data_IF_695331126100
#
_entry.id   IF_695331126100
#
_cell.length_a   1.000
_cell.length_b   1.000
_cell.length_c   1.000
_cell.angle_alpha   90.00
_cell.angle_beta   90.00
_cell.angle_gamma   90.00
#
_symmetry.space_group_name_H-M   'P 1'
#
loop_
_entity.id
_entity.type
_entity.pdbx_description
1 polymer ?
#
# COMPACT_ATOMS: atom_id res chain seq x y z
N UNK A 1 -12.18 5.33 -49.59
CA UNK A 1 -12.41 6.34 -48.78
C UNK A 1 -13.89 6.65 -47.79
N UNK A 2 -13.96 6.23 -46.84
CA UNK A 2 -15.27 6.45 -46.62
C UNK A 2 -15.10 7.15 -44.91
N UNK A 3 -14.94 8.06 -44.65
CA UNK A 3 -14.81 8.91 -43.43
C UNK A 3 -16.02 8.11 -42.57
N UNK A 4 -15.43 8.13 -41.66
CA UNK A 4 -15.16 9.19 -39.92
C UNK A 4 -16.22 10.03 -39.43
N UNK A 5 -16.73 9.15 -38.22
CA UNK A 5 -17.74 9.28 -37.65
C UNK A 5 -17.10 9.06 -36.44
N UNK A 6 -16.28 10.02 -35.44
CA UNK A 6 -15.50 10.41 -34.46
C UNK A 6 -16.55 10.21 -33.63
N UNK A 7 -17.05 8.97 -32.63
CA UNK A 7 -18.08 9.44 -31.69
C UNK A 7 -17.98 9.58 -30.19
N UNK A 8 -17.82 11.24 -30.44
CA UNK A 8 -17.93 12.41 -29.18
C UNK A 8 -18.83 11.43 -28.02
N UNK A 9 -18.42 11.41 -26.85
CA UNK A 9 -19.38 10.89 -25.61
C UNK A 9 -20.37 11.89 -26.08
N UNK A 10 -21.44 11.44 -25.52
CA UNK A 10 -22.41 12.32 -25.17
C UNK A 10 -22.46 13.30 -24.31
N UNK A 11 -22.35 14.51 -24.05
CA UNK A 11 -22.47 15.34 -22.93
C UNK A 11 -23.87 14.93 -21.79
N UNK A 12 -23.30 14.92 -19.95
CA UNK A 12 -24.31 13.81 -19.69
C UNK A 12 -25.63 15.23 -19.22
N UNK A 13 -26.46 14.66 -19.12
CA UNK A 13 -27.62 15.47 -19.28
C UNK A 13 -27.75 16.22 -18.51
N UNK A 14 -28.34 17.69 -18.19
CA UNK A 14 -27.91 18.67 -17.02
C UNK A 14 -28.87 17.59 -15.54
N UNK A 15 -30.06 16.86 -16.02
CA UNK A 15 -30.57 16.02 -14.85
C UNK A 15 -30.10 14.80 -14.04
N UNK A 16 -28.90 13.91 -14.68
CA UNK A 16 -27.43 13.32 -14.58
C UNK A 16 -26.42 14.02 -13.88
N UNK A 17 -26.39 15.29 -14.30
CA UNK A 17 -25.36 15.73 -13.36
C UNK A 17 -26.09 16.97 -11.95
N UNK A 18 -27.01 16.98 -11.86
CA UNK A 18 -27.80 17.19 -10.70
C UNK A 18 -27.62 16.27 -9.38
N UNK A 19 -28.44 14.82 -10.43
CA UNK A 19 -28.15 13.59 -9.35
C UNK A 19 -26.82 12.77 -9.01
N UNK A 20 -26.28 13.32 -9.81
CA UNK A 20 -24.95 12.80 -9.30
C UNK A 20 -24.03 13.96 -8.20
N UNK A 21 -24.35 15.18 -8.46
CA UNK A 21 -23.89 15.80 -7.77
C UNK A 21 -24.58 16.03 -6.33
N UNK A 22 -26.26 15.47 -6.38
CA UNK A 22 -26.49 15.35 -5.10
C UNK A 22 -26.34 13.78 -4.11
N UNK A 23 -26.23 13.04 -4.99
CA UNK A 23 -25.46 11.82 -4.87
C UNK A 23 -24.48 11.92 -4.23
N UNK A 24 -23.15 12.92 -4.75
CA UNK A 24 -21.97 12.67 -4.19
C UNK A 24 -21.82 13.52 -2.88
N UNK A 25 -22.79 15.06 -2.83
CA UNK A 25 -22.94 15.74 -1.36
C UNK A 25 -23.44 14.66 0.08
N UNK A 26 -24.59 13.89 -0.52
CA UNK A 26 -24.88 12.80 0.65
C UNK A 26 -24.07 11.66 0.93
N UNK A 27 -23.30 11.34 -0.19
CA UNK A 27 -22.22 10.20 0.02
C UNK A 27 -21.11 11.48 1.16
N UNK A 28 -21.02 12.79 1.18
CA UNK A 28 -20.04 13.17 1.88
C UNK A 28 -20.79 13.58 3.18
N UNK A 29 -21.80 13.91 3.11
CA UNK A 29 -22.36 13.97 4.71
C UNK A 29 -22.72 12.92 5.47
N UNK A 30 -22.62 11.57 4.67
CA UNK A 30 -22.85 10.88 5.75
C UNK A 30 -21.40 10.33 6.32
N UNK A 31 -20.13 10.84 5.60
CA UNK A 31 -18.85 9.88 5.34
C UNK A 31 -18.46 10.27 6.52
N UNK A 32 -18.73 11.49 7.39
CA UNK A 32 -18.67 11.82 8.84
C UNK A 32 -18.90 11.21 10.03
N UNK A 33 -20.68 11.07 10.05
CA UNK A 33 -20.82 10.28 11.14
C UNK A 33 -20.96 8.79 11.25
N UNK A 34 -20.54 7.72 9.59
CA UNK A 34 -20.30 6.85 9.86
C UNK A 34 -18.54 6.48 10.56
N UNK A 35 -17.81 7.65 10.29
CA UNK A 35 -16.49 7.42 10.19
C UNK A 35 -16.44 7.77 12.15
N UNK A 36 -17.39 8.19 12.77
CA UNK A 36 -17.40 8.32 13.82
C UNK A 36 -17.93 7.17 14.90
N UNK A 37 -19.45 6.51 14.29
CA UNK A 37 -19.81 5.60 14.66
C UNK A 37 -18.59 4.04 14.59
N UNK A 38 -17.66 3.95 13.37
CA UNK A 38 -16.79 3.44 13.32
C UNK A 38 -15.55 3.61 14.24
N UNK A 39 -15.23 4.63 14.29
CA UNK A 39 -14.22 5.16 15.35
C UNK A 39 -14.88 4.76 17.29
N UNK A 40 -15.83 4.70 17.79
CA UNK A 40 -16.49 4.50 18.65
C UNK A 40 -17.11 2.82 18.52
N UNK A 41 -17.19 2.06 17.62
CA UNK A 41 -17.07 0.77 17.86
C UNK A 41 -15.96 0.08 17.69
N UNK A 42 -14.92 0.60 17.12
CA UNK A 42 -13.36 -0.11 17.37
C UNK A 42 -12.37 0.42 18.57
N UNK A 43 -13.46 1.69 19.53
CA UNK A 43 -13.40 1.47 20.82
C UNK A 43 -13.89 0.50 21.58
N UNK A 44 -15.15 -0.07 21.70
CA UNK A 44 -15.82 -1.10 22.05
C UNK A 44 -15.21 -2.37 22.28
N UNK A 45 -14.03 -2.66 23.19
CA UNK A 45 -13.38 -3.89 23.68
C UNK A 45 -14.13 -5.27 23.71
N UNK A 46 -14.04 -6.37 22.90
CA UNK A 46 -14.61 -7.67 23.02
C UNK A 46 -15.44 -8.06 21.57
N UNK A 47 -16.07 -9.08 21.67
CA UNK A 47 -16.44 -10.24 20.53
C UNK A 47 -17.60 -9.07 20.05
N UNK A 48 -18.45 -8.23 20.52
CA UNK A 48 -19.62 -7.36 19.79
C UNK A 48 -18.75 -5.68 19.33
N UNK A 49 -17.68 -5.82 19.64
CA UNK A 49 -16.50 -4.23 18.62
C UNK A 49 -16.49 -4.54 17.80
N UNK A 50 -15.83 -5.77 17.39
CA UNK A 50 -15.31 -6.07 15.92
C UNK A 50 -16.38 -6.31 15.50
N UNK A 51 -17.11 -6.72 15.02
CA UNK A 51 -18.09 -6.80 14.18
C UNK A 51 -19.11 -5.31 13.48
N UNK A 52 -19.28 -4.77 14.30
CA UNK A 52 -19.64 -3.58 14.34
C UNK A 52 -18.74 -2.38 13.60
N UNK A 53 -16.96 -2.50 14.02
CA UNK A 53 -16.01 -2.25 13.60
C UNK A 53 -16.14 -2.64 12.19
N UNK A 54 -15.93 -3.61 11.68
CA UNK A 54 -16.05 -4.56 10.29
C UNK A 54 -17.31 -3.52 9.60
N UNK A 55 -18.51 -3.77 10.04
CA UNK A 55 -19.98 -3.57 9.16
C UNK A 55 -19.29 -1.75 9.34
N UNK A 56 -19.25 -0.77 9.97
CA UNK A 56 -18.87 0.70 9.67
C UNK A 56 -17.43 0.98 8.58
N UNK A 57 -16.64 -0.16 8.68
CA UNK A 57 -15.72 0.49 8.29
C UNK A 57 -15.77 -0.51 6.21
N UNK A 58 -16.57 -1.04 6.45
CA UNK A 58 -17.27 -1.84 4.72
C UNK A 58 -17.93 -0.89 4.51
N UNK A 59 -19.21 -0.27 5.73
CA UNK A 59 -20.06 0.98 5.01
C UNK A 59 -19.65 2.78 4.42
N UNK A 60 -18.37 2.61 5.33
CA UNK A 60 -17.59 3.54 4.86
C UNK A 60 -16.76 3.83 3.57
N UNK A 61 -16.45 2.64 3.33
CA UNK A 61 -15.75 2.16 1.88
C UNK A 61 -16.72 1.99 0.78
N UNK A 62 -18.05 1.77 1.11
CA UNK A 62 -19.24 1.65 -0.04
C UNK A 62 -19.45 3.31 -0.11
N UNK A 63 -19.32 4.22 0.85
CA UNK A 63 -19.38 5.36 0.36
C UNK A 63 -18.74 6.03 -0.35
N UNK A 64 -17.62 5.78 0.08
CA UNK A 64 -16.31 6.24 -0.67
C UNK A 64 -16.28 5.70 -2.18
N UNK A 65 -16.67 4.70 -2.48
CA UNK A 65 -17.13 3.93 -3.78
C UNK A 65 -18.00 4.83 -4.48
N UNK A 66 -18.94 5.05 -3.78
CA UNK A 66 -20.28 5.54 -4.34
C UNK A 66 -19.55 7.51 -4.83
N UNK A 67 -19.08 7.54 -4.07
CA UNK A 67 -18.58 9.27 -3.94
C UNK A 67 -17.98 9.26 -4.94
N UNK A 68 -16.44 8.59 -5.69
CA UNK A 68 -15.90 8.56 -5.81
C UNK A 68 -16.70 8.08 -7.33
N UNK A 69 -17.27 6.91 -7.33
CA UNK A 69 -17.79 6.53 -8.83
C UNK A 69 -18.95 7.83 -9.47
N UNK A 70 -19.08 8.72 -8.99
CA UNK A 70 -20.35 9.81 -8.85
C UNK A 70 -19.49 10.79 -9.37
N UNK A 71 -18.43 11.17 -8.95
CA UNK A 71 -17.43 12.17 -8.82
C UNK A 71 -16.98 11.64 -10.31
N UNK A 72 -16.99 10.90 -10.46
CA UNK A 72 -15.61 10.16 -11.84
C UNK A 72 -16.55 10.20 -13.29
N UNK A 73 -18.05 10.21 -13.27
CA UNK A 73 -19.31 10.18 -14.68
C UNK A 73 -18.68 11.72 -14.30
N UNK A 74 -18.87 12.99 -13.84
CA UNK A 74 -18.39 14.39 -13.94
C UNK A 74 -16.97 15.09 -14.71
N UNK A 75 -16.16 14.51 -13.63
CA UNK A 75 -14.81 14.64 -13.65
C UNK A 75 -13.95 13.73 -13.69
N UNK A 76 -12.94 13.34 -14.85
CA UNK A 76 -12.39 12.11 -14.72
C UNK A 76 -11.04 12.76 -13.75
N UNK A 77 -10.68 11.40 -13.03
CA UNK A 77 -9.89 11.48 -11.47
C UNK A 77 -8.42 11.73 -11.79
N UNK A 78 -7.39 12.63 -11.34
CA UNK A 78 -6.37 13.54 -11.66
C UNK A 78 -5.74 12.60 -11.26
N UNK A 79 -4.52 11.99 -11.47
CA UNK A 79 -3.36 11.05 -11.65
C UNK A 79 -2.12 11.84 -11.68
N UNK A 80 -1.26 11.58 -10.76
CA UNK A 80 -0.44 12.09 -10.96
C UNK A 80 1.00 10.93 -10.27
N UNK A 81 1.82 11.17 -11.36
CA UNK A 81 2.84 9.54 -11.58
C UNK A 81 4.09 10.57 -10.20
N UNK A 82 4.80 9.43 -9.60
CA UNK A 82 5.98 10.26 -8.69
C UNK A 82 6.60 8.95 -8.39
N UNK A 83 7.87 9.20 -8.55
CA UNK A 83 9.24 8.20 -7.82
C UNK A 83 8.35 7.93 -6.59
N UNK A 84 8.24 6.41 -6.41
CA UNK A 84 7.74 5.80 -4.86
C UNK A 84 8.20 4.54 -4.76
N UNK A 85 8.84 4.21 -3.52
CA UNK A 85 9.32 2.74 -2.95
C UNK A 85 7.89 1.79 -3.59
N UNK A 86 7.99 1.16 -4.44
CA UNK A 86 7.39 -0.02 -4.80
C UNK A 86 7.03 -1.26 -4.18
N UNK A 87 7.78 -1.52 -3.61
CA UNK A 87 7.72 -2.77 -2.37
C UNK A 87 7.01 -2.15 -1.37
N UNK A 88 7.01 -1.23 -0.57
CA UNK A 88 6.02 -1.09 0.47
C UNK A 88 4.78 -0.59 0.06
N UNK A 89 4.75 0.09 -1.08
CA UNK A 89 3.24 0.57 -1.46
C UNK A 89 2.42 -0.61 -1.80
N UNK A 90 3.06 -1.75 -2.38
CA UNK A 90 2.17 -3.08 -3.29
C UNK A 90 2.08 -3.82 -1.69
N UNK A 91 2.84 -3.97 -0.67
CA UNK A 91 2.95 -4.68 0.39
C UNK A 91 1.40 -3.87 1.48
N UNK A 92 1.58 -2.89 1.24
CA UNK A 92 0.15 -2.35 1.94
C UNK A 92 -0.93 -2.81 1.19
N UNK A 93 -1.50 -2.61 -0.34
CA UNK A 93 -2.32 -3.25 -0.73
C UNK A 93 -2.41 -4.67 -0.73
N UNK A 94 -1.45 -5.84 -0.32
CA UNK A 94 -1.47 -7.28 -0.28
C UNK A 94 -2.17 -6.95 1.61
N UNK A 95 -1.60 -6.36 2.33
CA UNK A 95 -2.11 -6.37 3.41
C UNK A 95 -3.48 -6.35 3.70
N UNK A 96 -4.01 -5.09 2.99
CA UNK A 96 -5.42 -5.08 2.60
C UNK A 96 -5.92 -6.52 1.87
N UNK A 97 -5.84 -6.52 1.10
CA UNK A 97 -6.08 -8.10 0.44
C UNK A 97 -6.76 -9.10 1.74
N UNK A 98 -5.23 -9.41 2.18
CA UNK A 98 -5.29 -10.63 3.11
C UNK A 98 -6.74 -10.35 3.92
N UNK A 99 -6.95 -9.01 4.32
CA UNK A 99 -7.79 -8.36 5.84
C UNK A 99 -9.42 -8.60 5.14
N UNK A 100 -9.71 -8.37 3.73
CA UNK A 100 -10.77 -8.68 3.11
C UNK A 100 -11.04 -9.77 2.92
N UNK A 101 -10.20 -10.61 2.50
CA UNK A 101 -10.30 -12.19 2.12
C UNK A 101 -10.48 -12.76 3.66
N UNK A 102 -9.77 -12.88 4.83
CA UNK A 102 -10.20 -13.04 6.15
C UNK A 102 -11.52 -12.89 6.14
N UNK A 103 -12.14 -11.37 6.10
CA UNK A 103 -13.36 -10.74 6.22
C UNK A 103 -14.89 -11.95 5.93
N UNK A 104 -14.54 -12.25 4.67
CA UNK A 104 -15.27 -13.17 3.65
C UNK A 104 -14.79 -14.79 4.05
N UNK A 105 -14.45 -15.13 4.69
CA UNK A 105 -13.22 -16.16 5.03
C UNK A 105 -12.89 -17.10 3.87
N UNK A 106 -12.39 -16.50 2.89
CA UNK A 106 -11.32 -16.80 1.93
C UNK A 106 -9.99 -17.08 2.04
N UNK A 107 -9.94 -17.37 1.24
CA UNK A 107 -8.11 -17.60 1.46
C UNK A 107 -7.51 -16.86 0.37
N UNK A 108 -6.56 -15.84 0.90
CA UNK A 108 -5.58 -14.98 0.45
C UNK A 108 -4.26 -15.76 -0.35
N UNK A 109 -3.49 -14.72 -1.78
CA UNK A 109 -2.99 -15.69 -2.25
C UNK A 109 -1.99 -14.41 -2.84
N UNK A 110 -1.10 -14.17 -2.56
CA UNK A 110 -0.29 -12.95 -2.85
C UNK A 110 0.99 -13.40 -3.45
N UNK A 111 1.19 -13.06 -5.06
CA UNK A 111 2.69 -13.36 -5.43
C UNK A 111 2.90 -11.99 -5.90
N UNK A 112 4.12 -11.40 -5.47
CA UNK A 112 5.11 -10.69 -5.53
C UNK A 112 6.43 -10.64 -6.01
N UNK A 113 6.10 -10.01 -7.56
CA UNK A 113 7.69 -10.60 -8.56
C UNK A 113 8.86 -9.71 -7.85
N UNK A 114 9.69 -9.94 -9.18
CA UNK A 114 10.90 -9.00 -9.03
C UNK A 114 10.35 -7.54 -9.05
N UNK A 115 10.33 -6.51 -8.10
CA UNK A 115 9.93 -5.16 -8.51
C UNK A 115 11.20 -4.47 -7.83
N UNK A 116 11.49 -3.40 -9.07
CA UNK A 116 12.87 -2.43 -8.66
C UNK A 116 12.23 -1.62 -7.14
N UNK A 117 13.14 -1.37 -6.86
CA UNK A 117 13.43 -1.05 -5.41
C UNK A 117 12.36 0.63 -5.37
N UNK A 118 12.41 1.35 -6.61
CA UNK A 118 11.56 2.70 -6.90
C UNK A 118 11.09 2.73 -7.91
N UNK A 119 9.98 3.02 -8.19
CA UNK A 119 9.44 3.43 -9.82
C UNK A 119 8.50 4.64 -10.00
N UNK A 120 8.43 5.01 -11.22
CA UNK A 120 7.19 6.48 -11.28
C UNK A 120 5.90 5.44 -11.66
N UNK A 121 5.34 5.99 -10.37
CA UNK A 121 4.07 5.44 -10.68
C UNK A 121 2.48 6.58 -9.63
N UNK A 122 1.67 6.71 -9.70
CA UNK A 122 0.28 7.22 -8.81
C UNK A 122 0.25 6.51 -7.63
N UNK A 123 1.12 7.09 -6.61
CA UNK A 123 1.32 6.81 -5.14
C UNK A 123 -0.58 6.38 -4.39
N UNK A 124 -1.73 7.06 -4.86
CA UNK A 124 -2.35 7.17 -4.28
C UNK A 124 -3.66 6.35 -5.30
N UNK A 125 -3.68 6.48 -6.51
CA UNK A 125 -4.63 5.16 -7.89
C UNK A 125 -4.37 4.44 -7.75
N UNK A 126 -3.06 4.19 -7.70
CA UNK A 126 -2.54 2.61 -7.81
C UNK A 126 -3.17 1.75 -6.94
N UNK A 127 -2.69 1.92 -5.33
CA UNK A 127 -3.44 1.19 -4.23
C UNK A 127 -4.80 0.90 -4.63
N UNK A 128 -5.30 2.40 -4.78
CA UNK A 128 -6.69 2.51 -4.43
C UNK A 128 -7.33 1.72 -5.82
N UNK A 129 -7.19 1.78 -6.97
CA UNK A 129 -7.28 0.68 -8.22
C UNK A 129 -7.65 -0.72 -7.52
N UNK A 130 -6.54 -1.30 -7.20
CA UNK A 130 -5.98 -2.63 -6.19
C UNK A 130 -6.99 -2.79 -5.46
N UNK A 131 -7.23 -2.48 -4.54
CA UNK A 131 -8.10 -1.90 -3.41
C UNK A 131 -9.19 -2.17 -3.62
N UNK A 132 -9.76 -1.48 -4.40
CA UNK A 132 -10.96 -1.43 -5.24
C UNK A 132 -11.30 -3.00 -6.33
N UNK A 133 -10.00 -3.15 -6.25
CA UNK A 133 -10.48 -4.75 -7.62
C UNK A 133 -10.19 -5.86 -6.33
N UNK A 134 -9.63 -5.85 -5.29
CA UNK A 134 -9.67 -6.75 -4.35
C UNK A 134 -10.55 -7.04 -3.39
N UNK A 135 -11.64 -5.18 -3.35
CA UNK A 135 -12.67 -5.54 -2.31
C UNK A 135 -13.75 -6.27 -3.39
N UNK A 136 -14.11 -6.29 -4.73
CA UNK A 136 -14.41 -6.84 -5.38
C UNK A 136 -14.68 -8.43 -5.51
N UNK A 137 -13.18 -8.69 -5.60
CA UNK A 137 -12.71 -10.35 -5.39
C UNK A 137 -13.33 -10.90 -4.01
N UNK A 138 -13.10 -10.29 -3.27
CA UNK A 138 -13.29 -10.86 -1.84
C UNK A 138 -14.82 -11.28 -1.81
N UNK A 139 -15.56 -9.95 -2.38
CA UNK A 139 -17.14 -9.81 -1.58
C UNK A 139 -18.09 -10.99 -2.48
N UNK A 140 -16.88 -11.10 -3.88
CA UNK A 140 -17.96 -12.57 -4.82
C UNK A 140 -17.26 -13.72 -4.44
N UNK A 141 -16.62 -14.35 -3.77
CA UNK A 141 -15.88 -15.19 -3.05
C UNK A 141 -15.95 -15.40 -1.66
N UNK A 142 -17.01 -15.32 -1.36
CA UNK A 142 -17.50 -16.12 -0.10
C UNK A 142 -16.69 -17.50 0.41
N UNK A 143 -15.71 -17.44 1.47
CA UNK A 143 -15.19 -18.95 2.17
C UNK A 143 -14.28 -19.76 0.62
N UNK A 144 -14.00 -19.08 -0.48
CA UNK A 144 -13.18 -19.72 -1.35
C UNK A 144 -11.75 -19.00 -1.63
N UNK A 145 -11.24 -18.14 -2.82
CA UNK A 145 -9.88 -17.98 -2.44
C UNK A 145 -9.96 -16.30 -3.59
N UNK A 146 -9.03 -15.53 -2.81
CA UNK A 146 -8.52 -14.43 -3.55
C UNK A 146 -7.30 -14.29 -4.11
N UNK A 147 -6.54 -14.11 -4.85
CA UNK A 147 -5.33 -14.06 -5.72
C UNK A 147 -5.24 -12.65 -6.07
N UNK A 148 -3.81 -12.16 -5.65
CA UNK A 148 -2.99 -10.84 -6.00
C UNK A 148 -1.99 -11.25 -6.46
N UNK A 149 -1.75 -11.29 -8.25
CA UNK A 149 0.01 -11.64 -8.20
C UNK A 149 0.32 -10.29 -9.37
N UNK A 150 1.65 -9.60 -8.84
CA UNK A 150 2.28 -8.19 -9.26
C UNK A 150 3.04 -8.64 -9.78
N UNK A 151 3.67 -8.45 -11.29
CA UNK A 151 5.11 -8.84 -11.91
C UNK A 151 5.40 -7.33 -12.74
N UNK A 152 6.57 -7.49 -12.64
CA UNK A 152 7.04 -5.86 -13.00
C UNK A 152 8.04 -6.49 -14.28
N UNK A 153 8.04 -5.66 -15.46
CA UNK A 153 8.29 -6.61 -16.49
C UNK A 153 9.31 -4.94 -17.50
N UNK A 154 10.13 -5.22 -17.74
CA UNK A 154 10.86 -4.35 -18.70
C UNK A 154 10.59 -5.00 -20.95
N UNK A 155 9.80 -4.36 -21.21
CA UNK A 155 9.53 -4.94 -21.93
C UNK A 155 9.34 -3.71 -23.54
N UNK A 156 9.66 -4.49 -25.02
CA UNK A 156 9.57 -3.60 -26.10
C UNK A 156 8.61 -1.97 -25.63
N UNK A 157 9.21 -1.08 -25.42
CA UNK A 157 8.40 0.51 -25.53
C UNK A 157 7.72 0.66 -23.52
N UNK A 158 8.64 0.22 -23.11
CA UNK A 158 8.88 0.37 -21.39
C UNK A 158 8.89 -0.50 -20.49
N UNK A 159 8.92 0.11 -18.63
CA UNK A 159 8.71 -0.82 -18.02
C UNK A 159 7.09 -0.97 -18.00
N UNK A 160 6.88 -1.85 -17.10
CA UNK A 160 5.40 -2.01 -17.16
C UNK A 160 5.11 -3.21 -15.67
N UNK A 161 4.04 -2.37 -14.76
CA UNK A 161 3.89 -3.39 -13.65
C UNK A 161 2.16 -3.90 -14.19
N UNK A 162 2.53 -5.47 -14.05
CA UNK A 162 1.47 -6.51 -14.94
C UNK A 162 0.91 -6.33 -13.45
N UNK A 163 -0.83 -5.93 -13.11
CA UNK A 163 -1.53 -6.61 -12.00
C UNK A 163 -2.27 -7.37 -12.29
N UNK A 164 -2.45 -8.29 -11.34
CA UNK A 164 -3.61 -9.40 -11.57
C UNK A 164 -4.50 -9.50 -10.14
N UNK A 165 -5.98 -10.11 -10.22
CA UNK A 165 -6.97 -9.95 -9.11
C UNK A 165 -7.76 -11.29 -9.47
N UNK A 166 -7.85 -11.88 -8.97
CA UNK A 166 -8.50 -13.11 -9.05
C UNK A 166 -9.42 -13.85 -8.18
N UNK A 167 -10.44 -14.13 -7.81
CA UNK A 167 -11.41 -14.52 -7.31
C UNK A 167 -12.19 -15.95 -7.64
N UNK A 168 -12.15 -16.54 -6.75
CA UNK A 168 -13.36 -18.20 -7.01
C UNK A 168 -14.36 -17.72 -7.38
N UNK A 169 -14.95 -16.63 -7.49
CA UNK A 169 -16.71 -16.33 -7.49
C UNK A 169 -16.57 -15.10 -8.93
N UNK A 170 -15.35 -14.61 -9.12
CA UNK A 170 -15.29 -14.07 -10.70
C UNK A 170 -15.94 -14.79 -11.76
N UNK A 171 -16.73 -14.01 -12.79
CA UNK A 171 -16.59 -14.40 -14.01
C UNK A 171 -16.05 -14.01 -15.00
N UNK A 172 -15.16 -14.92 -15.85
CA UNK A 172 -14.46 -14.08 -16.98
C UNK A 172 -15.16 -13.45 -17.95
N UNK A 173 -16.35 -13.21 -17.64
CA UNK A 173 -17.05 -12.23 -18.92
C UNK A 173 -17.80 -11.22 -18.63
N UNK A 174 -17.47 -9.82 -19.47
CA UNK A 174 -18.22 -8.79 -19.74
C UNK A 174 -17.79 -7.59 -18.34
N UNK A 175 -17.34 -6.48 -19.17
CA UNK A 175 -17.14 -5.41 -18.32
C UNK A 175 -17.83 -4.63 -18.89
N UNK A 176 -18.78 -4.36 -19.31
CA UNK A 176 -19.31 -3.64 -20.91
C UNK A 176 -20.14 -2.76 -20.00
N UNK A 177 -20.77 -3.08 -18.73
CA UNK A 177 -21.53 -2.14 -17.72
C UNK A 177 -20.98 -2.43 -16.67
N UNK A 178 -20.58 -1.89 -15.61
CA UNK A 178 -20.74 -2.74 -13.92
C UNK A 178 -21.80 -2.57 -13.02
N UNK A 179 -22.36 -1.78 -13.42
CA UNK A 179 -23.59 -1.65 -12.77
C UNK A 179 -25.04 -1.90 -13.62
N UNK A 180 -25.00 -2.32 -15.01
CA UNK A 180 -26.14 -3.07 -15.86
C UNK A 180 -25.74 -4.60 -15.63
N UNK A 181 -26.17 -5.15 -14.66
CA UNK A 181 -27.00 -6.94 -15.01
C UNK A 181 -25.74 -7.87 -14.17
N UNK A 182 -25.64 -7.36 -12.56
CA UNK A 182 -25.59 -9.14 -12.47
C UNK A 182 -26.36 -8.73 -10.69
N UNK A 183 -27.69 -9.70 -10.99
CA UNK A 183 -28.67 -10.07 -9.93
C UNK A 183 -27.83 -11.23 -8.87
N UNK A 184 -26.50 -11.68 -8.86
CA UNK A 184 -25.96 -12.52 -8.05
C UNK A 184 -24.85 -11.67 -7.10
N UNK A 185 -24.11 -10.46 -7.61
CA UNK A 185 -23.14 -9.66 -6.68
C UNK A 185 -23.58 -8.99 -5.86
N UNK A 186 -23.16 -8.10 -4.95
CA UNK A 186 -23.52 -7.19 -3.98
C UNK A 186 -23.55 -6.71 -4.66
N UNK A 187 -23.99 -5.07 -4.35
CA UNK A 187 -24.51 -4.01 -4.66
C UNK A 187 -23.10 -2.92 -4.72
N UNK A 188 -22.17 -3.03 -3.24
CA UNK A 188 -21.04 -2.82 -3.20
C UNK A 188 -19.46 -3.24 -4.34
N UNK A 189 -20.11 -4.43 -4.52
CA UNK A 189 -19.02 -5.27 -5.35
C UNK A 189 -19.14 -4.73 -6.81
N UNK A 190 -20.34 -4.44 -7.29
CA UNK A 190 -20.49 -3.35 -8.66
C UNK A 190 -19.99 -2.20 -8.44
N UNK A 191 -19.90 -1.71 -7.72
CA UNK A 191 -20.16 -0.27 -7.96
C UNK A 191 -18.39 0.26 -7.71
N UNK A 192 -17.54 -1.09 -6.88
CA UNK A 192 -16.14 -0.95 -6.26
C UNK A 192 -15.35 -1.43 -7.87
N UNK A 193 -15.95 -2.44 -8.99
CA UNK A 193 -15.70 -2.64 -9.80
C UNK A 193 -16.04 -1.48 -10.98
N UNK A 194 -16.76 -0.67 -10.95
CA UNK A 194 -17.30 0.36 -11.55
C UNK A 194 -16.54 1.63 -11.05
N UNK A 195 -16.26 1.79 -10.08
CA UNK A 195 -15.04 2.89 -9.79
C UNK A 195 -13.52 2.48 -10.24
N UNK A 196 -13.54 1.42 -9.87
CA UNK A 196 -12.49 0.43 -11.00
C UNK A 196 -11.99 0.82 -12.18
N UNK A 197 -12.92 0.84 -12.80
CA UNK A 197 -12.92 0.77 -14.45
C UNK A 197 -12.47 2.39 -14.60
N UNK A 198 -12.94 3.29 -14.31
CA UNK A 198 -13.38 4.55 -14.59
C UNK A 198 -12.02 4.90 -13.97
N UNK A 199 -11.21 4.94 -12.79
CA UNK A 199 -9.66 4.69 -12.46
C UNK A 199 -8.73 4.32 -13.35
N UNK A 200 -8.92 3.08 -13.73
CA UNK A 200 -7.96 2.40 -14.83
C UNK A 200 -7.91 3.20 -16.11
N UNK A 201 -9.16 3.91 -16.36
CA UNK A 201 -9.10 4.47 -17.32
C UNK A 201 -8.74 5.68 -17.58
N UNK A 202 -8.78 6.48 -16.13
CA UNK A 202 -7.51 7.80 -15.99
C UNK A 202 -6.34 7.29 -15.98
N UNK A 203 -5.76 6.35 -15.88
CA UNK A 203 -4.68 5.67 -15.60
C UNK A 203 -3.79 5.21 -17.02
N UNK A 204 -5.20 5.34 -17.73
CA UNK A 204 -4.95 5.00 -19.54
C UNK A 204 -4.24 3.51 -19.71
N UNK A 205 -4.83 2.72 -18.81
CA UNK A 205 -4.34 1.49 -18.64
C UNK A 205 -5.38 0.33 -18.25
N UNK A 206 -6.44 -0.03 -19.68
CA UNK A 206 -7.55 -0.52 -19.54
C UNK A 206 -7.70 -1.60 -18.59
N UNK A 207 -8.67 -2.18 -18.07
CA UNK A 207 -8.78 -3.53 -17.23
C UNK A 207 -9.11 -4.19 -18.14
N UNK A 208 -8.57 -5.47 -17.94
CA UNK A 208 -9.14 -6.96 -19.01
C UNK A 208 -9.23 -8.10 -18.00
N UNK A 209 -10.40 -8.56 -18.77
CA UNK A 209 -10.90 -9.39 -17.91
C UNK A 209 -10.43 -10.91 -18.23
N UNK A 210 -9.43 -11.66 -17.26
CA UNK A 210 -8.95 -12.95 -16.89
C UNK A 210 -10.00 -14.26 -17.14
N UNK A 211 -9.89 -14.91 -17.97
CA UNK A 211 -10.54 -16.29 -18.19
C UNK A 211 -9.82 -16.91 -17.26
N UNK A 212 -10.47 -18.58 -17.20
CA UNK A 212 -10.64 -19.84 -16.61
C UNK A 212 -9.06 -20.22 -16.82
N UNK A 213 -8.33 -20.76 -15.49
CA UNK A 213 -9.06 -21.14 -13.99
C UNK A 213 -8.95 -20.17 -13.22
N UNK A 214 -8.30 -18.81 -13.05
CA UNK A 214 -8.44 -18.24 -12.50
C UNK A 214 -8.93 -16.72 -12.70
N UNK A 215 -10.46 -16.70 -12.82
CA UNK A 215 -11.51 -15.24 -13.10
C UNK A 215 -11.25 -14.66 -12.54
N UNK A 216 -10.82 -13.25 -13.13
CA UNK A 216 -10.64 -12.10 -12.16
C UNK A 216 -10.22 -10.71 -13.23
N UNK A 217 -9.32 -9.86 -13.00
CA UNK A 217 -9.24 -8.50 -13.97
C UNK A 217 -7.76 -8.56 -13.66
N UNK A 218 -6.98 -8.09 -15.01
CA UNK A 218 -5.67 -7.77 -14.78
C UNK A 218 -5.50 -6.18 -15.90
N UNK A 219 -4.94 -5.57 -15.40
CA UNK A 219 -3.93 -4.07 -15.97
C UNK A 219 -2.75 -3.76 -16.13
N UNK A 220 -2.16 -3.60 -16.83
CA UNK A 220 -0.50 -3.52 -16.71
C UNK A 220 -0.52 -1.62 -17.12
N UNK A 221 0.03 -1.46 -15.61
CA UNK A 221 0.89 0.16 -15.60
C UNK A 221 2.09 0.34 -15.61
N UNK A 222 2.21 1.48 -16.74
CA UNK A 222 2.99 1.95 -17.11
C UNK A 222 4.17 2.67 -15.62
N UNK A 223 5.04 2.00 -15.52
CA UNK A 223 5.97 1.46 -14.35
C UNK A 223 7.40 1.74 -14.46
N UNK A 224 7.83 2.59 -14.67
CA UNK A 224 9.68 3.24 -15.01
C UNK A 224 10.33 3.48 -14.05
N UNK A 225 11.45 2.57 -14.20
CA UNK A 225 12.50 2.58 -12.00
C UNK A 225 12.52 3.76 -12.63
N UNK A 226 13.37 4.39 -11.07
CA UNK A 226 13.48 5.43 -10.68
C UNK A 226 14.63 5.39 -9.72
N UNK A 227 15.60 6.14 -9.16
CA UNK A 227 16.36 5.92 -8.10
C UNK A 227 15.73 6.38 -6.84
N UNK A 228 16.33 5.92 -5.43
CA UNK A 228 15.77 6.49 -4.17
C UNK A 228 16.01 8.22 -3.71
N UNK A 229 17.28 8.61 -4.67
CA UNK A 229 16.97 9.99 -4.21
C UNK A 229 15.97 11.11 -5.08
N UNK A 230 15.32 9.95 -5.85
CA UNK A 230 14.11 10.78 -6.70
C UNK A 230 13.05 10.82 -6.19
N UNK A 231 13.09 10.14 -4.48
CA UNK A 231 11.60 10.20 -3.70
C UNK A 231 11.47 11.30 -2.90
N UNK A 232 10.51 11.87 -3.22
CA UNK A 232 10.02 12.99 -2.31
C UNK A 232 9.36 12.05 -1.00
N UNK A 233 10.35 12.21 0.31
CA UNK A 233 9.91 12.27 1.70
C UNK A 233 8.81 12.80 2.10
N UNK A 234 7.80 12.40 2.54
CA UNK A 234 7.18 12.70 3.56
C UNK A 234 7.30 13.76 4.82
N UNK A 235 6.43 14.79 4.91
CA UNK A 235 7.01 15.83 6.25
C UNK A 235 6.97 14.63 7.32
N UNK A 236 8.01 14.60 8.04
CA UNK A 236 7.80 13.46 9.31
C UNK A 236 6.54 14.56 10.80
N UNK A 237 5.61 13.36 10.65
CA UNK A 237 4.59 13.81 11.66
C UNK A 237 5.03 14.25 12.96
N UNK A 238 4.11 15.77 13.72
CA UNK A 238 4.18 15.41 14.92
C UNK A 238 3.85 14.58 15.90
N UNK A 239 5.03 13.74 16.40
CA UNK A 239 4.58 12.38 16.99
C UNK A 239 4.39 13.24 18.48
N UNK A 240 3.93 12.54 19.90
CA UNK A 240 3.87 12.98 21.15
C UNK A 240 4.91 11.92 21.45
N UNK A 241 6.04 12.71 21.96
CA UNK A 241 6.73 12.00 22.86
C UNK A 241 6.79 10.59 23.40
N UNK A 242 6.97 9.54 23.22
CA UNK A 242 7.14 8.09 23.76
C UNK A 242 8.50 8.15 24.49
N UNK A 243 8.39 9.04 25.83
CA UNK A 243 9.84 9.04 26.35
C UNK A 243 10.32 7.65 26.57
N UNK A 244 11.47 7.59 26.38
CA UNK A 244 12.03 6.03 26.78
C UNK A 244 13.58 6.76 26.16
N UNK A 245 13.99 8.12 25.86
CA UNK A 245 15.20 8.12 25.65
C UNK A 245 16.34 6.70 24.99
N UNK A 246 15.93 6.25 24.18
CA UNK A 246 16.44 5.26 23.24
C UNK A 246 17.46 5.57 22.60
N UNK A 247 18.75 5.38 22.67
CA UNK A 247 19.78 5.51 21.19
C UNK A 247 19.75 4.42 20.08
N UNK A 248 19.76 5.09 18.93
CA UNK A 248 19.56 4.45 17.85
C UNK A 248 20.58 4.65 17.08
N UNK A 249 21.42 3.95 16.24
CA UNK A 249 22.00 3.95 15.41
C UNK A 249 21.14 4.09 14.42
N UNK A 250 21.37 5.34 13.52
CA UNK A 250 21.18 5.07 11.63
C UNK A 250 22.31 5.29 10.83
N UNK A 251 21.75 4.11 10.24
CA UNK A 251 23.07 3.88 9.34
C UNK A 251 22.20 4.05 7.58
N UNK A 252 22.13 4.83 6.86
CA UNK A 252 21.72 5.29 5.59
C UNK A 252 22.60 5.91 4.57
N UNK A 253 22.78 5.78 3.59
CA UNK A 253 23.61 6.25 2.77
C UNK A 253 22.70 7.73 2.03
N UNK A 254 21.40 7.33 1.97
CA UNK A 254 21.02 8.78 1.20
C UNK A 254 20.78 9.74 2.24
N UNK A 255 21.14 11.19 1.94
CA UNK A 255 20.94 12.37 3.06
C UNK A 255 19.44 12.99 3.47
N UNK A 256 19.31 12.80 2.27
CA UNK A 256 17.29 13.31 2.98
C UNK A 256 16.59 11.84 3.55
N UNK A 257 16.88 10.76 3.42
CA UNK A 257 16.32 9.30 3.86
C UNK A 257 16.93 9.74 5.17
N UNK A 258 18.18 9.98 5.27
CA UNK A 258 18.83 9.89 6.78
C UNK A 258 17.93 11.34 8.07
N UNK A 259 18.27 12.20 6.99
CA UNK A 259 17.47 13.48 7.65
C UNK A 259 16.21 12.59 8.40
N UNK A 260 15.59 12.64 7.16
CA UNK A 260 14.28 12.28 7.92
C UNK A 260 13.87 11.45 9.04
N UNK A 261 14.39 10.27 8.88
CA UNK A 261 14.44 9.38 9.85
C UNK A 261 14.96 9.22 10.81
N UNK A 262 15.84 10.65 11.13
CA UNK A 262 16.43 11.38 12.30
C UNK A 262 15.61 12.25 12.95
N UNK A 263 14.83 12.82 12.31
CA UNK A 263 13.66 13.71 12.06
C UNK A 263 12.68 12.89 13.13
N UNK A 264 12.43 12.09 12.42
CA UNK A 264 11.07 11.13 12.75
C UNK A 264 11.32 10.41 14.30
N UNK A 265 12.74 9.65 14.60
CA UNK A 265 13.28 9.08 15.83
C UNK A 265 13.12 10.10 16.67
N UNK A 266 13.73 11.54 16.89
CA UNK A 266 14.52 12.39 17.93
C UNK A 266 12.54 13.19 17.92
N UNK A 267 11.97 13.47 17.04
CA UNK A 267 10.37 13.49 17.41
C UNK A 267 9.34 12.55 18.22
N UNK A 268 10.15 11.05 18.13
CA UNK A 268 9.82 10.17 18.97
C UNK A 268 10.21 10.18 20.31
N UNK A 269 11.50 10.89 21.06
CA UNK A 269 12.00 11.01 21.83
C UNK A 269 13.21 10.21 22.21
N UNK A 270 13.76 9.49 21.04
CA UNK A 270 14.50 8.72 20.74
C UNK A 270 16.33 9.87 20.56
N UNK A 271 17.69 9.00 21.31
CA UNK A 271 18.78 9.67 21.23
C UNK A 271 18.99 9.12 19.64
N UNK A 272 19.72 9.62 18.16
CA UNK A 272 19.89 9.45 17.86
C UNK A 272 21.38 9.82 17.23
N UNK A 273 22.04 8.05 16.57
CA UNK A 273 23.48 8.71 16.89
C UNK A 273 23.94 8.12 14.63
N UNK A 274 23.94 8.61 14.21
CA UNK A 274 24.06 8.67 12.53
C UNK A 274 25.50 8.18 12.14
N UNK A 275 25.46 6.91 11.61
CA UNK A 275 26.48 6.57 11.15
C UNK A 275 26.90 6.56 10.00
N UNK A 276 27.89 7.64 9.34
CA UNK A 276 28.52 7.78 7.88
C UNK A 276 29.19 6.83 7.17
N UNK A 277 29.10 5.67 7.46
CA UNK A 277 29.58 4.27 7.03
C UNK A 277 29.17 3.03 7.75
N UNK A 278 29.96 1.98 7.30
CA UNK A 278 29.79 0.41 8.18
C UNK A 278 30.95 0.99 9.07
N UNK A 279 31.65 1.06 9.10
CA UNK A 279 32.96 1.12 10.13
C UNK A 279 32.51 2.32 11.65
N UNK A 280 32.13 3.11 10.80
CA UNK A 280 31.11 4.09 11.56
C UNK A 280 29.79 3.19 12.62
N UNK A 281 29.26 2.87 11.53
CA UNK A 281 28.24 1.73 12.26
C UNK A 281 28.66 1.08 13.55
N UNK A 282 29.48 0.46 13.03
CA UNK A 282 30.17 -1.18 14.08
C UNK A 282 30.54 -0.23 15.02
N UNK A 283 31.20 0.96 15.11
CA UNK A 283 31.80 1.15 16.25
C UNK A 283 31.03 2.11 17.25
N UNK A 284 29.40 3.01 16.86
CA UNK A 284 28.86 3.50 17.47
C UNK A 284 27.92 2.10 17.80
N UNK A 285 27.76 1.28 17.29
CA UNK A 285 27.03 -0.15 17.80
C UNK A 285 27.58 -0.91 18.85
N UNK A 286 29.00 -0.92 19.22
CA UNK A 286 29.83 -1.42 20.42
C UNK A 286 29.52 -0.31 21.49
N UNK A 287 28.96 0.65 21.49
CA UNK A 287 28.67 1.46 22.36
C UNK A 287 26.83 1.09 22.55
N UNK A 288 26.17 0.47 22.36
CA UNK A 288 24.99 0.12 22.63
C UNK A 288 24.80 -1.32 23.85
N UNK A 289 23.88 -0.78 24.39
CA UNK A 289 22.98 -1.70 25.35
C UNK A 289 22.21 -2.51 25.15
N UNK A 290 21.65 -3.18 25.85
CA UNK A 290 20.65 -4.33 25.07
C UNK A 290 19.74 -3.56 24.94
N UNK A 291 18.95 -2.75 25.31
CA UNK A 291 17.60 -2.00 24.74
C UNK A 291 17.95 -1.13 24.33
N UNK A 292 19.18 -0.94 23.23
CA UNK A 292 19.39 0.23 21.96
C UNK A 292 19.06 -0.98 20.56
N UNK A 293 19.22 0.19 19.62
CA UNK A 293 18.76 -0.20 18.48
C UNK A 293 20.20 0.17 17.41
N UNK A 294 20.15 -0.89 16.05
CA UNK A 294 20.74 -0.06 14.89
C UNK A 294 19.87 -0.44 13.69
N UNK A 295 19.52 0.51 12.87
CA UNK A 295 18.90 1.08 12.00
C UNK A 295 19.60 0.80 10.72
N UNK A 296 19.60 0.02 9.73
CA UNK A 296 20.29 0.02 8.49
C UNK A 296 19.33 -0.04 7.30
N UNK A 297 19.71 1.22 6.65
CA UNK A 297 19.21 0.82 5.33
C UNK A 297 19.65 0.87 3.99
N UNK A 298 18.87 -0.24 3.20
CA UNK A 298 19.75 -0.82 1.87
C UNK A 298 20.86 0.47 1.39
N UNK A 299 21.52 -0.48 0.62
CA UNK A 299 22.53 -0.23 -0.39
C UNK A 299 23.72 1.14 0.14
N UNK A 300 23.82 0.53 1.69
CA UNK A 300 25.15 1.02 2.33
C UNK A 300 26.41 0.53 1.59
N UNK A 301 26.95 0.90 0.25
CA UNK A 301 28.37 0.92 -0.65
C UNK A 301 28.26 -0.33 -1.06
N UNK A 302 27.41 -0.97 -1.94
CA UNK A 302 27.31 -2.25 -2.22
C UNK A 302 27.57 -3.65 -1.42
N UNK A 303 27.64 -3.20 0.18
CA UNK A 303 28.00 -4.15 1.12
C UNK A 303 26.59 -4.91 1.51
N UNK A 304 26.92 -6.31 1.11
CA UNK A 304 25.55 -7.06 1.64
C UNK A 304 25.12 -7.34 3.17
N UNK A 305 24.04 -6.29 2.99
CA UNK A 305 23.08 -6.33 4.62
C UNK A 305 23.58 -7.79 5.46
N UNK A 306 23.52 -8.92 4.97
CA UNK A 306 24.08 -9.91 6.05
C UNK A 306 25.42 -9.55 6.69
N UNK A 307 26.13 -9.36 5.97
CA UNK A 307 27.77 -9.31 6.36
C UNK A 307 28.19 -8.28 7.13
N UNK A 308 26.69 -7.33 7.06
CA UNK A 308 26.60 -5.91 8.59
C UNK A 308 26.63 -6.74 9.47
N UNK A 309 25.00 -7.53 9.60
CA UNK A 309 25.05 -8.16 10.83
C UNK A 309 25.87 -9.49 11.57
N UNK A 310 26.23 -9.81 10.24
CA UNK A 310 27.07 -11.23 10.46
C UNK A 310 28.76 -10.15 11.62
N UNK A 311 28.95 -9.21 10.70
CA UNK A 311 30.44 -8.32 11.63
C UNK A 311 29.91 -7.72 13.42
N UNK A 312 28.72 -7.04 13.36
CA UNK A 312 28.29 -6.56 14.28
C UNK A 312 28.10 -8.05 15.38
N UNK A 313 27.51 -9.11 14.98
CA UNK A 313 27.75 -10.48 15.94
C UNK A 313 28.85 -11.16 16.14
N UNK A 314 30.13 -10.88 15.49
CA UNK A 314 31.14 -11.26 15.42
C UNK A 314 32.39 -9.90 16.22
N UNK A 315 31.78 -8.58 16.59
CA UNK A 315 32.62 -8.15 17.09
C UNK A 315 32.21 -7.44 18.08
N UNK A 316 30.75 -7.32 18.54
CA UNK A 316 30.25 -7.38 19.15
C UNK A 316 29.09 -8.54 20.17
N UNK A 317 29.12 -9.91 19.72
CA UNK A 317 28.30 -10.90 19.94
C UNK A 317 27.12 -10.64 20.07
N UNK A 318 26.16 -10.51 21.31
CA UNK A 318 24.88 -10.86 21.00
C UNK A 318 24.55 -9.26 21.24
N UNK A 319 24.76 -8.24 20.36
CA UNK A 319 24.98 -7.02 20.66
C UNK A 319 23.11 -6.34 20.17
N UNK A 320 23.19 -5.23 20.37
CA UNK A 320 21.65 -4.69 20.25
C UNK A 320 20.99 -5.42 19.06
N UNK A 321 19.85 -5.04 19.22
CA UNK A 321 18.60 -5.84 18.20
C UNK A 321 18.99 -4.60 16.79
N UNK A 322 18.91 -5.21 15.76
CA UNK A 322 19.02 -4.76 14.43
C UNK A 322 17.59 -5.04 13.44
N UNK A 323 17.70 -3.41 12.81
CA UNK A 323 16.14 -3.08 12.06
C UNK A 323 16.90 -2.73 11.37
N UNK A 324 16.52 -3.73 9.49
CA UNK A 324 16.55 -3.13 8.10
C UNK A 324 15.38 -3.02 7.67
N UNK A 325 15.83 -1.62 7.11
CA UNK A 325 15.10 -0.97 6.09
C UNK A 325 15.12 -0.71 4.90
N UNK A 326 14.58 -2.08 3.84
CA UNK A 326 14.91 -2.52 2.87
C UNK A 326 13.85 -2.00 1.48
N UNK A 327 14.60 -1.52 0.46
CA UNK A 327 14.02 -0.90 -0.35
C UNK A 327 13.46 -2.04 -2.05
N UNK A 328 13.47 -3.28 -1.68
CA UNK A 328 13.09 -4.19 -2.62
C UNK A 328 12.42 -5.24 -1.83
N UNK A 329 12.67 -6.25 -2.85
CA UNK A 329 12.79 -7.78 -1.52
C UNK A 329 13.64 -8.31 -0.76
N UNK A 330 13.63 -8.28 0.31
CA UNK A 330 14.77 -8.48 1.12
C UNK A 330 15.27 -10.00 1.26
N UNK A 331 16.80 -9.98 1.09
CA UNK A 331 17.35 -11.92 1.68
C UNK A 331 16.50 -11.89 3.07
N UNK A 332 15.97 -12.73 2.94
CA UNK A 332 15.28 -13.32 4.06
C UNK A 332 16.29 -14.19 5.17
N UNK A 333 16.63 -14.11 6.29
CA UNK A 333 17.30 -14.66 7.21
C UNK A 333 18.09 -14.03 8.70
N UNK A 334 18.69 -12.93 8.34
CA UNK A 334 20.08 -12.45 9.56
C UNK A 334 19.10 -11.14 10.15
N UNK A 335 18.37 -10.52 10.10
CA UNK A 335 18.21 -9.26 11.11
C UNK A 335 16.72 -9.83 12.61
N UNK A 336 17.17 -9.16 13.09
CA UNK A 336 16.14 -9.01 13.80
C UNK A 336 14.16 -8.48 13.84
N UNK A 337 14.50 -7.57 12.64
CA UNK A 337 13.20 -7.31 12.05
C UNK A 337 13.58 -6.54 10.68
N UNK A 338 12.38 -6.42 10.23
CA UNK A 338 12.70 -5.90 8.70
C UNK A 338 11.41 -5.24 8.33
N UNK A 339 11.59 -3.81 7.75
CA UNK A 339 10.77 -3.00 7.23
C UNK A 339 10.86 -2.40 6.46
N UNK A 340 9.89 -2.24 5.33
CA UNK A 340 10.26 -1.61 3.75
C UNK A 340 9.71 -0.07 3.24
N UNK A 341 11.05 0.40 3.05
CA UNK A 341 10.45 1.55 2.19
C UNK A 341 9.28 2.03 1.81
N UNK A 342 8.97 3.03 1.91
CA UNK A 342 9.10 4.35 3.39
C UNK A 342 8.17 3.58 4.46
N UNK A 343 9.11 3.56 5.50
CA UNK A 343 8.44 3.19 6.84
C UNK A 343 7.61 4.47 7.44
N UNK A 344 6.65 3.99 7.58
CA UNK A 344 5.95 5.24 8.52
C UNK A 344 6.24 5.09 10.06
N UNK A 345 6.49 6.14 10.70
CA UNK A 345 6.66 6.42 12.12
C UNK A 345 5.93 5.57 12.85
N UNK A 346 4.68 5.31 12.92
CA UNK A 346 4.13 4.33 13.76
C UNK A 346 4.53 2.63 13.43
N UNK A 347 4.78 2.28 12.33
CA UNK A 347 5.47 0.65 11.73
C UNK A 347 6.82 1.11 12.43
N UNK A 348 8.01 2.05 12.16
CA UNK A 348 8.74 2.09 12.64
C UNK A 348 9.21 2.16 14.43
N UNK A 349 8.53 3.15 15.41
CA UNK A 349 8.98 3.12 16.56
C UNK A 349 7.97 1.30 16.97
N UNK A 350 6.84 0.84 16.53
CA UNK A 350 6.39 -0.71 16.56
C UNK A 350 7.53 -1.76 16.46
N UNK A 351 7.97 -1.76 15.79
CA UNK A 351 9.23 -2.82 15.50
C UNK A 351 10.53 -2.31 16.48
N UNK A 352 10.99 -0.91 16.46
CA UNK A 352 11.70 -1.07 17.80
C UNK A 352 11.33 -0.85 19.22
N UNK A 353 10.42 -1.03 19.15
CA UNK A 353 9.45 -1.64 20.56
C UNK A 353 9.58 -3.06 20.46
N UNK A 354 8.88 -3.61 19.73
CA UNK A 354 9.00 -4.92 20.05
C UNK A 354 10.42 -5.98 19.80
N UNK A 355 11.49 -4.52 19.08
CA UNK A 355 12.66 -5.35 19.50
C UNK A 355 13.43 -5.77 20.44
N UNK A 356 12.87 -4.65 21.91
CA UNK A 356 13.72 -4.36 23.41
C UNK A 356 12.85 -5.02 23.64
N UNK A 357 11.70 -6.03 23.29
CA UNK A 357 11.15 -6.98 24.70
C UNK A 357 11.62 -7.93 24.11
N UNK A 358 12.38 -8.25 22.44
CA UNK A 358 12.84 -9.79 22.64
C UNK A 358 14.26 -9.69 23.20
N UNK A 359 15.31 -8.66 23.16
CA UNK A 359 16.22 -8.82 24.05
C UNK A 359 16.23 -8.73 25.15
#
# INVERSE_FOLDING_TARGET
>A
MREGTDGAPAAPTLEAQVRSAMLAALAHDLRAPWARLWQQAAMLAGEAGQPLAASAEQQLALLEDLQDFVRWELQAPETVAAPVYLHGLLQDVAALGARLAQQQAAAFHCELGALPPVAVIDRDAVPRLLGKLLRHAAAVSPGGSVRLALAWQREAGGAWLHCSVAGSGVSGGCMEHPLRGRTQAPAAAALALGSAVQLAQALRSPLRALAAPWPGHAIALACPPAAESEVLLPVPPDLALAADGRRIVVLEPLAAMRDYLSELLLGAGCEVLVAHGVEDALQLAGQLGRHEALLCADEVSGIDPSWLRQSLRARHGAAAPALLLHAAQAPLEEYDGLLYKPAGAAALLAALAGLARRA
#
